data_IF_392660443364
#
_entry.id   IF_392660443364
#
_cell.length_a   1.000
_cell.length_b   1.000
_cell.length_c   1.000
_cell.angle_alpha   90.00
_cell.angle_beta   90.00
_cell.angle_gamma   90.00
#
_symmetry.space_group_name_H-M   'P 1'
#
loop_
_entity.id
_entity.type
_entity.pdbx_description
1 polymer ?
#
# COMPACT_ATOMS: atom_id res chain seq x y z
N UNK A 1 6.15 13.19 3.21
CA UNK A 1 4.71 11.89 3.51
C UNK A 1 3.75 12.22 4.89
N UNK A 2 2.46 11.82 5.02
CA UNK A 2 1.43 11.88 5.67
C UNK A 2 1.32 11.19 6.64
N UNK A 3 2.10 10.77 7.51
CA UNK A 3 2.26 10.19 8.81
C UNK A 3 1.87 11.00 10.07
N UNK A 4 1.17 9.88 10.56
CA UNK A 4 0.67 10.23 12.46
C UNK A 4 1.09 9.34 13.35
N UNK A 5 1.26 9.80 13.94
CA UNK A 5 2.39 9.01 15.40
C UNK A 5 1.40 8.63 16.50
N UNK A 6 0.36 9.40 16.50
CA UNK A 6 -1.00 8.99 17.64
C UNK A 6 -1.82 9.14 16.93
N UNK A 7 -2.75 7.77 17.18
CA UNK A 7 -4.02 7.81 16.75
C UNK A 7 -5.13 7.84 17.83
N UNK A 8 -6.42 8.12 17.43
CA UNK A 8 -7.86 7.70 18.52
C UNK A 8 -8.52 7.50 18.30
N UNK A 9 -9.99 6.81 18.59
CA UNK A 9 -11.23 6.87 18.31
C UNK A 9 -12.03 7.69 19.48
N UNK A 10 -12.80 8.55 19.12
CA UNK A 10 -13.79 8.89 19.52
C UNK A 10 -15.19 8.86 19.23
N UNK A 11 -16.23 8.82 20.03
CA UNK A 11 -17.68 8.80 19.97
C UNK A 11 -18.33 9.86 20.33
N UNK A 12 -19.51 10.46 20.07
CA UNK A 12 -20.32 11.47 20.38
C UNK A 12 -21.57 11.02 19.70
N UNK A 13 -22.60 11.78 21.03
CA UNK A 13 -24.03 10.96 20.56
C UNK A 13 -25.04 12.72 20.91
N UNK A 14 -25.69 13.24 19.72
CA UNK A 14 -26.56 14.19 19.55
C UNK A 14 -27.62 14.19 19.11
N UNK A 15 -28.76 14.65 19.74
CA UNK A 15 -30.03 14.30 19.43
C UNK A 15 -30.39 13.13 19.07
N UNK A 16 -30.33 12.22 19.99
CA UNK A 16 -30.02 10.60 19.73
C UNK A 16 -29.40 9.87 18.24
N UNK A 17 -28.17 10.87 17.86
CA UNK A 17 -27.34 10.52 17.09
C UNK A 17 -26.32 9.83 17.25
N UNK A 18 -25.56 8.61 17.33
CA UNK A 18 -24.02 8.51 17.86
C UNK A 18 -23.19 8.11 16.61
N UNK A 19 -22.19 8.84 16.77
CA UNK A 19 -21.14 8.93 15.59
C UNK A 19 -19.95 8.73 16.33
N UNK A 20 -19.05 7.60 15.94
CA UNK A 20 -17.48 7.47 15.93
C UNK A 20 -16.25 8.04 15.13
N UNK A 21 -15.45 8.36 15.21
CA UNK A 21 -15.00 8.91 14.18
C UNK A 21 -13.28 8.67 14.65
N UNK A 22 -12.30 9.03 13.91
CA UNK A 22 -10.61 8.44 13.98
C UNK A 22 -10.36 9.89 13.84
N UNK A 23 -9.29 10.17 15.54
CA UNK A 23 -8.49 11.10 15.50
C UNK A 23 -6.95 11.34 14.92
N UNK A 24 -5.92 11.87 15.12
CA UNK A 24 -4.67 12.14 14.76
C UNK A 24 -4.18 12.88 15.36
N UNK A 25 -3.05 12.97 15.21
CA UNK A 25 -2.02 14.10 16.30
C UNK A 25 -0.52 13.56 15.82
N UNK A 26 0.71 14.50 15.88
CA UNK A 26 1.76 14.68 15.89
C UNK A 26 2.83 14.47 17.07
N UNK A 27 2.01 15.16 18.27
CA UNK A 27 2.15 15.57 19.42
C UNK A 27 1.86 14.79 20.28
N UNK A 28 0.69 14.02 20.49
CA UNK A 28 0.05 13.38 22.11
C UNK A 28 -0.94 12.39 21.50
N UNK A 29 -1.38 11.15 22.04
CA UNK A 29 -2.70 10.77 22.58
C UNK A 29 -3.72 11.30 22.20
N UNK A 30 -3.96 12.03 23.69
CA UNK A 30 -4.94 13.10 24.39
C UNK A 30 -5.07 14.10 23.07
N UNK A 31 -4.10 14.54 22.21
CA UNK A 31 -5.17 15.49 21.02
C UNK A 31 -5.49 14.54 19.91
N UNK A 32 -5.08 13.93 19.52
CA UNK A 32 -6.04 12.78 18.78
C UNK A 32 -6.99 12.65 19.38
N UNK A 33 -7.33 12.26 20.52
CA UNK A 33 -8.77 12.14 21.25
C UNK A 33 -9.36 12.71 21.16
N UNK A 34 -9.23 14.39 21.23
CA UNK A 34 -9.77 15.30 21.15
C UNK A 34 -10.18 16.07 19.99
N UNK A 35 -9.31 15.70 18.74
CA UNK A 35 -9.66 15.83 17.51
C UNK A 35 -10.67 14.63 17.01
N UNK A 36 -10.56 13.44 17.81
CA UNK A 36 -11.69 12.30 17.34
C UNK A 36 -13.15 12.51 17.15
N UNK A 37 -13.40 13.06 19.03
CA UNK A 37 -14.12 13.56 19.87
C UNK A 37 -14.77 14.56 18.57
N UNK A 38 -14.06 16.21 18.34
CA UNK A 38 -14.73 16.79 17.53
C UNK A 38 -15.06 16.73 16.08
N UNK A 39 -14.66 15.82 15.64
CA UNK A 39 -14.84 14.89 14.59
C UNK A 39 -16.24 14.10 14.52
N UNK A 40 -16.65 13.26 15.81
CA UNK A 40 -17.62 12.40 15.87
C UNK A 40 -18.92 13.57 16.11
N UNK A 41 -18.72 14.61 17.04
CA UNK A 41 -19.48 15.53 17.26
C UNK A 41 -20.02 16.09 16.02
N UNK A 42 -19.33 16.27 14.84
CA UNK A 42 -19.70 17.48 13.95
C UNK A 42 -20.77 16.24 12.93
N UNK A 43 -19.74 15.27 13.24
CA UNK A 43 -21.04 13.62 12.31
C UNK A 43 -22.18 13.38 12.86
N UNK A 44 -22.27 13.48 14.42
CA UNK A 44 -23.85 13.47 14.71
C UNK A 44 -24.26 14.47 14.78
N UNK A 45 -24.03 15.41 14.78
CA UNK A 45 -24.61 16.38 14.47
C UNK A 45 -25.38 17.38 12.77
N UNK A 46 -24.34 16.54 11.69
CA UNK A 46 -25.25 16.65 10.30
C UNK A 46 -25.95 15.24 10.55
N UNK A 47 -26.03 14.05 11.39
CA UNK A 47 -26.90 12.89 11.12
C UNK A 47 -28.47 13.52 11.68
N UNK A 48 -28.33 14.27 12.65
CA UNK A 48 -29.44 14.53 13.32
C UNK A 48 -29.86 16.11 12.73
N UNK A 49 -29.08 16.10 11.54
CA UNK A 49 -29.98 17.05 10.11
C UNK A 49 -30.28 16.47 9.23
N UNK A 50 -30.95 15.08 9.28
CA UNK A 50 -30.90 14.67 8.33
C UNK A 50 -30.02 14.24 7.08
N UNK A 51 -28.69 14.37 7.19
CA UNK A 51 -27.43 14.20 6.13
C UNK A 51 -27.27 12.88 6.03
N UNK A 52 -26.88 12.51 5.43
CA UNK A 52 -25.97 11.35 5.24
C UNK A 52 -24.74 11.02 5.38
N UNK A 53 -24.16 9.92 6.42
CA UNK A 53 -23.13 9.84 6.86
C UNK A 53 -22.41 9.82 5.44
N UNK A 54 -21.61 10.72 5.36
CA UNK A 54 -20.62 10.99 4.29
C UNK A 54 -19.73 9.57 3.72
N UNK A 55 -19.63 9.42 2.41
CA UNK A 55 -18.39 8.80 1.93
C UNK A 55 -17.13 9.22 2.39
N UNK A 56 -16.26 8.44 3.10
CA UNK A 56 -15.09 8.86 3.74
C UNK A 56 -14.09 9.17 2.06
N UNK A 57 -14.23 10.52 1.91
CA UNK A 57 -13.20 10.94 0.84
C UNK A 57 -11.84 10.53 0.83
N UNK A 58 -11.09 9.94 0.60
CA UNK A 58 -9.76 10.17 1.41
C UNK A 58 -9.29 11.87 0.60
N UNK A 59 -9.04 12.14 1.93
CA UNK A 59 -8.96 14.00 1.60
C UNK A 59 -7.12 13.47 1.65
N UNK A 60 -7.30 14.94 2.81
CA UNK A 60 -5.65 15.23 2.65
C UNK A 60 -5.27 15.00 4.33
N UNK A 61 -5.80 13.93 4.56
CA UNK A 61 -5.19 12.87 5.70
C UNK A 61 -4.44 11.69 5.65
N UNK A 62 -3.24 11.53 7.13
CA UNK A 62 -2.70 10.23 6.89
C UNK A 62 -3.68 9.00 7.20
N UNK A 63 -3.04 8.39 6.45
CA UNK A 63 -4.24 6.77 6.36
C UNK A 63 -3.65 6.51 8.05
N UNK A 64 -4.63 5.65 8.94
CA UNK A 64 -5.03 5.17 9.98
C UNK A 64 -4.37 3.68 10.40
N UNK A 65 -2.84 4.03 9.76
CA UNK A 65 -1.94 2.87 10.24
C UNK A 65 -0.54 3.32 10.90
N UNK A 66 -0.86 2.01 12.20
CA UNK A 66 0.51 2.53 13.16
C UNK A 66 1.44 2.45 12.54
N UNK A 67 2.71 2.87 12.62
CA UNK A 67 4.23 3.15 12.71
C UNK A 67 5.01 2.30 13.27
N UNK A 68 5.55 1.37 12.48
CA UNK A 68 5.93 -0.32 12.95
C UNK A 68 7.69 0.56 13.16
N UNK A 69 7.94 1.50 12.35
CA UNK A 69 9.61 1.56 12.11
C UNK A 69 9.94 2.87 11.42
N UNK A 70 10.37 4.02 11.81
CA UNK A 70 11.25 4.61 10.80
C UNK A 70 12.55 4.70 10.58
N UNK A 71 12.83 5.22 9.69
CA UNK A 71 14.06 5.87 9.18
C UNK A 71 14.34 7.26 8.68
N UNK A 72 15.04 7.95 9.62
CA UNK A 72 15.46 9.06 9.82
C UNK A 72 16.82 9.72 8.86
N UNK A 73 16.73 11.08 8.07
CA UNK A 73 17.77 11.38 7.60
C UNK A 73 18.79 12.35 8.59
N UNK A 74 20.11 12.85 8.02
CA UNK A 74 20.91 13.32 8.65
C UNK A 74 20.71 14.80 9.24
N UNK A 75 19.43 14.78 9.24
CA UNK A 75 18.51 15.91 9.96
C UNK A 75 17.72 15.69 11.29
N UNK A 76 17.35 14.69 11.14
CA UNK A 76 16.26 13.70 11.80
C UNK A 76 15.21 13.69 11.07
N UNK A 77 14.67 13.86 10.11
CA UNK A 77 13.54 13.99 9.04
C UNK A 77 13.48 12.53 9.01
N UNK A 78 11.96 12.12 9.24
CA UNK A 78 11.39 11.13 8.43
C UNK A 78 11.98 10.82 6.54
N UNK A 79 12.26 10.09 6.54
CA UNK A 79 12.74 9.81 4.76
C UNK A 79 12.04 8.42 4.53
N UNK A 80 11.56 7.51 5.28
CA UNK A 80 10.80 6.24 5.40
C UNK A 80 10.48 5.51 6.56
N UNK A 81 9.20 5.14 6.13
CA UNK A 81 8.58 4.56 7.60
C UNK A 81 7.53 3.14 7.64
N UNK A 82 8.06 2.32 7.68
CA UNK A 82 7.46 1.11 7.98
C UNK A 82 5.76 1.38 8.51
N UNK A 83 4.41 0.93 7.78
CA UNK A 83 3.28 1.16 8.77
C UNK A 83 2.88 -0.22 8.48
N UNK A 84 1.89 -0.28 9.44
CA UNK A 84 0.64 -1.70 8.99
C UNK A 84 -0.58 -0.74 8.68
N UNK A 85 -0.82 -1.80 7.26
CA UNK A 85 -2.47 -1.51 6.48
C UNK A 85 -3.45 -2.31 7.13
N UNK A 86 -4.94 -1.23 6.44
CA UNK A 86 -5.44 -1.85 7.07
C UNK A 86 -6.24 -3.30 7.14
N UNK A 87 -5.40 -4.34 6.35
CA UNK A 87 -5.98 -5.45 5.91
C UNK A 87 -4.37 -6.39 6.91
N UNK A 88 -3.23 -5.73 7.67
CA UNK A 88 -2.30 -5.96 8.63
C UNK A 88 -0.90 -6.34 7.54
N UNK A 89 -0.84 -6.19 6.21
CA UNK A 89 0.23 -6.07 5.89
C UNK A 89 1.27 -4.89 6.38
N UNK A 90 2.10 -5.26 6.31
CA UNK A 90 3.74 -4.30 6.64
C UNK A 90 3.84 -3.13 4.89
N UNK A 91 3.89 -2.22 5.13
CA UNK A 91 4.30 -1.09 4.51
C UNK A 91 4.79 -0.51 4.25
N UNK A 92 6.60 -0.47 3.61
CA UNK A 92 7.36 0.30 3.51
C UNK A 92 6.54 2.10 2.76
N UNK A 93 6.60 2.91 3.42
CA UNK A 93 6.63 4.31 2.94
C UNK A 93 7.53 5.02 2.53
N UNK A 94 8.36 5.52 1.46
CA UNK A 94 9.02 6.38 1.28
C UNK A 94 8.84 7.92 0.94
N UNK A 95 9.42 8.68 0.68
CA UNK A 95 9.36 10.16 0.29
C UNK A 95 10.17 10.69 -0.79
N UNK A 96 10.53 9.51 -1.02
CA UNK A 96 11.56 9.73 -2.24
C UNK A 96 12.24 9.13 -2.90
N UNK A 97 12.02 7.70 -2.65
CA UNK A 97 12.67 6.24 -3.66
C UNK A 97 11.51 5.75 -4.27
N UNK A 98 11.27 6.16 -5.46
CA UNK A 98 10.02 5.15 -6.37
C UNK A 98 9.72 4.16 -6.55
N UNK A 99 8.83 3.96 -5.94
CA UNK A 99 8.21 1.94 -6.23
C UNK A 99 6.87 2.74 -6.94
N UNK A 100 7.29 1.39 -7.97
CA UNK A 100 6.03 1.55 -8.62
C UNK A 100 5.37 0.24 -9.59
N UNK A 101 4.27 0.32 -8.86
CA UNK A 101 3.71 -1.77 -8.57
C UNK A 101 3.03 -1.61 -9.83
N UNK A 102 2.93 -2.74 -10.98
CA UNK A 102 2.06 -2.69 -12.07
C UNK A 102 1.86 -4.19 -12.33
N UNK A 103 0.22 -4.09 -11.47
CA UNK A 103 -0.40 -5.62 -11.79
C UNK A 103 -0.94 -5.59 -12.69
N UNK A 104 -0.83 -6.93 -13.13
CA UNK A 104 -1.65 -7.65 -14.51
C UNK A 104 -2.01 -9.22 -13.56
N UNK A 105 -3.56 -8.74 -14.01
CA UNK A 105 -4.46 -10.03 -13.42
C UNK A 105 -4.67 -10.44 -11.80
N UNK A 106 -5.51 -9.36 -11.04
CA UNK A 106 -5.90 -9.62 -9.83
C UNK A 106 -7.09 -10.53 -10.30
N UNK A 107 -7.74 -11.73 -10.57
CA UNK A 107 -9.04 -12.06 -9.61
C UNK A 107 -8.62 -11.72 -8.46
N UNK A 108 -8.92 -11.09 -7.84
CA UNK A 108 -8.86 -11.32 -5.84
C UNK A 108 -10.36 -11.76 -5.88
N UNK A 109 -10.27 -12.66 -4.77
CA UNK A 109 -11.59 -12.73 -4.25
C UNK A 109 -12.41 -12.09 -3.29
N UNK A 110 -14.09 -11.71 -3.52
CA UNK A 110 -13.97 -10.44 -2.63
C UNK A 110 -14.23 -10.50 -1.16
N UNK A 111 -13.03 -9.63 -0.78
CA UNK A 111 -13.40 -9.28 0.47
C UNK A 111 -14.17 -9.54 1.31
N UNK A 112 -14.27 -10.17 2.38
CA UNK A 112 -15.42 -10.34 3.88
C UNK A 112 -15.97 -8.70 4.22
N UNK A 113 -16.75 -8.45 3.99
CA UNK A 113 -17.48 -7.16 4.20
C UNK A 113 -17.16 -6.88 5.86
N UNK A 114 -16.37 -6.19 6.67
CA UNK A 114 -15.76 -5.69 7.68
C UNK A 114 -16.78 -4.22 7.42
N UNK A 115 -17.39 -3.32 8.25
CA UNK A 115 -17.31 -1.88 7.94
C UNK A 115 -16.63 -0.73 7.02
N UNK A 116 -15.12 -1.24 8.18
CA UNK A 116 -14.12 -0.15 8.12
C UNK A 116 -13.00 -0.95 6.96
N UNK A 117 -13.42 -2.10 6.42
CA UNK A 117 -12.27 -2.73 5.26
C UNK A 117 -13.42 -2.33 4.02
N UNK A 118 -14.61 -1.80 4.17
CA UNK A 118 -15.47 -1.22 3.10
C UNK A 118 -15.38 -1.01 2.35
N UNK A 119 -14.68 0.75 3.00
CA UNK A 119 -14.23 1.68 2.61
C UNK A 119 -12.90 1.72 1.18
N UNK A 120 -12.01 0.59 2.12
CA UNK A 120 -10.68 0.14 1.55
C UNK A 120 -11.22 -0.35 0.15
N UNK A 121 -11.91 -1.62 0.65
CA UNK A 121 -12.47 -2.53 -0.71
C UNK A 121 -13.14 -1.72 -1.77
N UNK A 122 -14.30 -1.08 -1.32
CA UNK A 122 -15.09 -0.24 -2.55
C UNK A 122 -14.01 1.02 -3.29
N UNK A 123 -13.32 1.42 -2.40
CA UNK A 123 -12.31 1.95 -3.33
C UNK A 123 -11.31 1.56 -4.50
N UNK A 124 -10.80 0.11 -3.84
CA UNK A 124 -10.64 -1.23 -4.49
C UNK A 124 -11.48 -2.18 -5.81
N UNK A 125 -12.76 -1.74 -5.64
CA UNK A 125 -13.44 -2.57 -6.33
C UNK A 125 -14.29 -1.79 -7.40
N UNK A 126 -14.35 -0.16 -6.98
CA UNK A 126 -15.11 0.42 -8.49
C UNK A 126 -14.31 0.92 -9.27
N UNK A 127 -13.04 0.63 -9.58
CA UNK A 127 -12.56 0.53 -10.65
C UNK A 127 -12.53 -0.76 -11.81
N UNK A 128 -12.91 -1.49 -11.25
CA UNK A 128 -12.52 -2.55 -11.80
C UNK A 128 -14.02 -2.99 -12.42
N UNK A 129 -15.30 -2.52 -12.25
CA UNK A 129 -16.68 -2.35 -13.20
C UNK A 129 -16.50 -2.32 -14.62
N UNK A 130 -15.54 -1.65 -15.04
CA UNK A 130 -15.93 -0.59 -16.30
C UNK A 130 -14.96 -1.56 -17.46
N UNK A 131 -14.51 -2.48 -17.04
CA UNK A 131 -13.53 -3.28 -18.34
C UNK A 131 -13.92 -4.28 -18.94
N UNK A 132 -14.68 -5.11 -18.11
CA UNK A 132 -15.21 -6.24 -18.89
C UNK A 132 -16.17 -7.00 -19.85
N UNK A 133 -15.43 -6.64 -20.90
CA UNK A 133 -16.07 -6.62 -22.45
C UNK A 133 -15.46 -8.22 -22.96
N UNK A 134 -15.89 -9.22 -23.00
CA UNK A 134 -15.74 -10.50 -23.44
C UNK A 134 -15.45 -10.38 -24.69
N UNK A 135 -14.15 -11.34 -24.92
CA UNK A 135 -13.75 -12.07 -26.35
C UNK A 135 -13.50 -13.19 -26.23
N UNK A 136 -13.74 -14.20 -27.12
CA UNK A 136 -13.35 -15.34 -27.26
C UNK A 136 -11.64 -15.36 -28.06
N UNK A 137 -10.78 -16.72 -27.38
CA UNK A 137 -9.57 -16.75 -27.63
C UNK A 137 -9.43 -17.31 -29.24
N UNK A 138 -8.58 -16.75 -30.27
CA UNK A 138 -7.86 -17.27 -31.56
C UNK A 138 -6.85 -18.59 -31.66
N UNK A 139 -7.07 -19.22 -32.35
CA UNK A 139 -6.17 -20.67 -32.14
C UNK A 139 -4.61 -20.49 -32.62
N UNK A 140 -4.20 -21.33 -32.14
CA UNK A 140 -2.28 -21.35 -31.84
C UNK A 140 -1.62 -21.70 -32.54
N UNK A 141 -0.53 -21.16 -32.93
CA UNK A 141 0.14 -21.40 -34.01
C UNK A 141 1.39 -21.91 -33.72
N UNK A 142 1.92 -22.63 -34.66
CA UNK A 142 3.39 -23.53 -34.31
C UNK A 142 5.06 -23.01 -33.97
N UNK A 143 5.34 -23.65 -32.91
CA UNK A 143 6.66 -23.44 -32.30
C UNK A 143 7.60 -22.60 -33.18
N UNK A 144 8.10 -21.34 -33.04
CA UNK A 144 9.30 -20.98 -33.09
C UNK A 144 10.81 -21.16 -32.85
N UNK A 145 11.79 -21.26 -32.90
CA UNK A 145 13.06 -21.53 -33.04
C UNK A 145 13.67 -21.18 -31.46
N UNK A 146 14.28 -22.03 -30.71
CA UNK A 146 15.26 -21.97 -29.31
C UNK A 146 15.34 -20.64 -29.60
N UNK A 147 14.66 -19.59 -27.89
CA UNK A 147 14.78 -17.87 -27.85
C UNK A 147 16.74 -17.69 -27.41
N UNK A 148 17.23 -17.04 -27.16
CA UNK A 148 18.28 -16.46 -26.58
C UNK A 148 17.88 -15.91 -24.86
N UNK A 149 18.26 -16.11 -24.09
CA UNK A 149 17.99 -15.83 -22.88
C UNK A 149 17.26 -15.23 -22.68
N UNK A 150 16.06 -15.30 -22.28
CA UNK A 150 14.86 -14.08 -22.10
C UNK A 150 15.14 -13.47 -21.26
N UNK A 151 15.38 -12.23 -20.33
CA UNK A 151 15.15 -11.55 -19.38
C UNK A 151 13.50 -11.67 -18.79
N UNK A 152 13.42 -11.89 -17.18
CA UNK A 152 12.11 -12.52 -17.25
C UNK A 152 11.64 -11.18 -16.74
N UNK A 153 12.10 -10.27 -17.04
CA UNK A 153 11.36 -8.81 -17.05
C UNK A 153 10.47 -8.86 -18.65
N UNK A 154 9.33 -8.05 -18.29
CA UNK A 154 8.52 -8.01 -19.80
C UNK A 154 8.78 -6.38 -20.68
N UNK A 155 8.51 -6.97 -21.69
CA UNK A 155 8.96 -6.20 -22.82
C UNK A 155 8.82 -4.80 -22.64
N UNK A 156 7.84 -4.30 -22.13
CA UNK A 156 7.04 -3.63 -21.91
C UNK A 156 7.68 -2.41 -20.87
N UNK A 157 7.78 -3.57 -19.82
CA UNK A 157 8.70 -2.84 -18.74
C UNK A 157 10.20 -2.27 -19.36
N UNK A 158 10.86 -3.21 -19.82
CA UNK A 158 12.35 -3.16 -20.33
C UNK A 158 11.75 -1.96 -21.22
N UNK A 159 11.49 -1.17 -22.12
CA UNK A 159 10.78 -0.26 -23.13
C UNK A 159 10.99 0.67 -22.54
N UNK A 160 10.10 1.21 -21.43
CA UNK A 160 9.94 2.65 -20.62
C UNK A 160 11.46 2.65 -20.07
N UNK A 161 11.97 1.50 -19.45
CA UNK A 161 13.20 1.83 -18.54
C UNK A 161 14.14 2.26 -19.84
N UNK A 162 14.48 1.63 -20.84
CA UNK A 162 15.63 1.75 -22.17
C UNK A 162 15.02 3.81 -22.30
N UNK A 163 13.54 3.58 -22.99
CA UNK A 163 13.13 5.47 -23.22
C UNK A 163 13.77 6.13 -22.23
N UNK A 164 13.49 5.84 -21.06
CA UNK A 164 14.01 7.14 -20.34
C UNK A 164 15.18 6.86 -19.46
N UNK A 165 16.04 5.71 -19.56
CA UNK A 165 17.50 5.54 -19.01
C UNK A 165 17.22 5.31 -17.67
N UNK A 166 16.57 4.73 -17.80
CA UNK A 166 16.38 4.74 -16.08
C UNK A 166 17.44 3.55 -15.39
N UNK A 167 17.88 4.03 -14.13
CA UNK A 167 18.75 2.99 -13.08
C UNK A 167 17.61 2.57 -12.16
N UNK A 168 17.23 0.79 -12.42
CA UNK A 168 16.05 0.04 -11.63
C UNK A 168 16.55 -1.32 -10.86
N UNK A 169 15.98 -1.65 -10.23
CA UNK A 169 15.52 -2.76 -9.79
C UNK A 169 13.69 -3.48 -10.07
N UNK A 170 13.84 -4.66 -10.87
CA UNK A 170 12.62 -5.26 -11.34
C UNK A 170 12.72 -6.43 -9.89
N UNK A 171 11.34 -6.23 -9.68
CA UNK A 171 11.15 -7.43 -8.98
C UNK A 171 9.57 -7.96 -9.45
N UNK A 172 9.55 -9.61 -9.47
CA UNK A 172 8.45 -10.41 -9.90
C UNK A 172 7.44 -10.22 -8.34
N UNK A 173 6.13 -9.79 -8.45
CA UNK A 173 5.13 -9.82 -7.33
C UNK A 173 4.17 -10.98 -7.64
N UNK A 174 3.73 -11.72 -6.81
CA UNK A 174 2.32 -12.54 -6.78
C UNK A 174 1.12 -12.08 -7.62
N UNK A 175 0.80 -10.83 -8.29
CA UNK A 175 0.54 -10.16 -9.09
C UNK A 175 0.59 -9.48 -10.71
N UNK A 176 1.63 -9.44 -10.43
CA UNK A 176 2.64 -8.27 -11.25
C UNK A 176 4.27 -8.87 -11.30
N UNK A 177 4.09 -6.89 -11.27
CA UNK A 177 5.42 -6.64 -11.41
C UNK A 177 5.84 -5.59 -10.28
N UNK A 178 7.12 -5.38 -9.95
CA UNK A 178 7.66 -3.95 -8.73
C UNK A 178 8.69 -3.02 -9.81
N UNK A 179 8.71 -2.02 -9.91
CA UNK A 179 10.15 -1.55 -10.25
C UNK A 179 10.68 -0.47 -9.40
N UNK A 180 11.58 -0.63 -8.88
CA UNK A 180 12.41 0.98 -7.89
C UNK A 180 13.31 1.41 -8.66
N UNK A 181 12.60 2.37 -8.84
CA UNK A 181 13.89 3.30 -9.53
C UNK A 181 15.10 4.03 -8.87
N UNK A 182 16.37 3.98 -9.27
CA UNK A 182 17.41 4.07 -8.06
C UNK A 182 18.36 5.21 -8.38
N UNK A 183 18.30 6.11 -9.58
CA UNK A 183 18.94 7.28 -10.31
C UNK A 183 18.78 8.72 -10.16
N UNK A 184 17.78 8.64 -9.06
CA UNK A 184 17.17 10.01 -8.68
C UNK A 184 15.99 9.90 -7.73
N UNK A 185 15.84 11.09 -7.00
CA UNK A 185 14.84 11.07 -5.90
C UNK A 185 13.73 11.41 -6.74
N UNK A 186 12.46 11.59 -6.64
CA UNK A 186 10.79 12.11 -7.05
C UNK A 186 10.22 12.72 -6.06
N UNK A 187 9.40 12.83 -5.81
CA UNK A 187 8.39 13.93 -5.47
C UNK A 187 6.87 12.61 -6.01
N UNK A 188 6.39 12.57 -4.82
CA UNK A 188 4.87 11.52 -5.38
C UNK A 188 4.03 12.15 -6.01
N UNK A 189 4.09 13.71 -6.13
CA UNK A 189 3.35 14.57 -6.79
C UNK A 189 3.98 15.42 -8.09
N UNK A 190 5.22 14.91 -8.08
CA UNK A 190 5.97 15.84 -9.38
C UNK A 190 5.45 15.04 -10.54
N UNK A 191 4.92 16.13 -11.60
CA UNK A 191 4.37 15.41 -12.89
C UNK A 191 5.29 14.26 -13.60
N UNK A 192 6.69 14.67 -13.08
CA UNK A 192 7.55 13.37 -13.60
C UNK A 192 7.16 11.91 -13.08
N UNK A 193 7.63 11.81 -12.01
CA UNK A 193 6.79 10.74 -11.28
C UNK A 193 5.64 10.37 -12.00
N UNK A 194 4.76 10.83 -11.86
CA UNK A 194 2.74 11.17 -12.44
C UNK A 194 3.45 9.92 -13.81
N UNK A 195 4.01 10.75 -14.79
CA UNK A 195 4.19 10.16 -15.56
C UNK A 195 4.37 8.79 -15.91
N UNK A 196 5.67 8.67 -15.38
CA UNK A 196 6.25 7.43 -14.93
C UNK A 196 5.66 6.53 -14.68
N UNK A 197 4.91 6.42 -13.66
CA UNK A 197 3.56 5.50 -13.49
C UNK A 197 2.53 4.86 -14.21
N UNK A 198 2.33 6.43 -15.04
CA UNK A 198 1.24 5.65 -15.96
C UNK A 198 1.44 4.95 -17.44
N UNK A 199 3.09 5.22 -17.36
CA UNK A 199 4.11 4.93 -18.47
C UNK A 199 4.21 3.40 -18.05
N UNK A 200 3.97 3.08 -16.92
CA UNK A 200 4.78 1.64 -16.55
C UNK A 200 3.19 0.97 -16.56
N UNK A 201 2.24 1.74 -16.35
CA UNK A 201 0.78 1.14 -16.24
C UNK A 201 0.30 0.65 -14.66
N UNK A 202 1.27 1.35 -13.77
CA UNK A 202 0.73 1.45 -12.34
C UNK A 202 -0.76 1.93 -12.43
N UNK A 203 -1.74 1.04 -11.44
CA UNK A 203 -2.97 0.93 -11.23
C UNK A 203 -2.89 2.65 -10.61
N UNK A 204 -4.26 3.14 -11.46
CA UNK A 204 -4.64 4.90 -11.06
C UNK A 204 -4.70 5.06 -9.95
N UNK A 205 -5.38 3.70 -9.01
CA UNK A 205 -5.80 3.85 -7.51
C UNK A 205 -4.39 4.13 -6.28
N UNK A 206 -3.35 3.24 -6.88
CA UNK A 206 -1.63 3.45 -6.54
C UNK A 206 -1.34 4.97 -6.73
N UNK A 207 -1.07 5.21 -7.77
CA UNK A 207 -0.51 6.78 -8.47
C UNK A 207 -1.74 7.86 -7.25
N UNK A 208 -2.64 7.41 -6.98
CA UNK A 208 -3.91 8.75 -6.66
C UNK A 208 -3.16 9.01 -4.95
N UNK A 209 -3.37 7.24 -4.57
CA UNK A 209 -3.09 7.23 -2.98
C UNK A 209 -1.52 7.77 -3.03
N UNK A 210 -0.39 7.58 -3.68
CA UNK A 210 0.96 7.96 -3.73
C UNK A 210 0.90 9.52 -3.50
N UNK A 211 0.10 10.10 -4.51
CA UNK A 211 0.04 11.56 -4.17
C UNK A 211 -0.58 12.14 -3.12
N UNK A 212 -1.92 11.94 -2.95
CA UNK A 212 -2.64 12.11 -1.37
C UNK A 212 -1.41 11.56 -0.22
N UNK A 213 -0.63 10.78 -0.31
CA UNK A 213 -0.33 10.25 0.85
C UNK A 213 1.25 10.93 0.78
N UNK A 214 1.64 11.76 0.00
CA UNK A 214 2.78 12.42 -0.45
C UNK A 214 3.89 11.04 -0.18
N UNK A 215 4.03 9.93 -0.70
CA UNK A 215 4.71 9.01 -0.37
C UNK A 215 4.45 7.88 -1.33
N UNK A 216 5.61 7.17 -2.16
CA UNK A 216 5.33 6.12 -2.95
C UNK A 216 5.54 4.84 -2.12
N UNK A 217 4.87 3.34 -2.09
CA UNK A 217 4.25 2.87 -0.94
C UNK A 217 4.77 1.22 -1.83
N UNK A 218 5.44 0.82 -0.47
CA UNK A 218 5.86 -0.94 -1.09
C UNK A 218 5.38 -1.92 -0.48
N UNK A 219 4.59 -2.75 -0.12
CA UNK A 219 3.94 -3.93 0.43
C UNK A 219 5.56 -4.87 0.96
N UNK A 220 5.32 -4.74 1.58
CA UNK A 220 6.72 -5.98 2.56
C UNK A 220 6.18 -7.41 2.58
N UNK A 221 5.02 -7.55 3.20
CA UNK A 221 5.01 -8.55 3.57
C UNK A 221 3.43 -9.08 2.83
N UNK A 222 3.24 -10.54 2.91
CA UNK A 222 1.53 -10.97 1.91
C UNK A 222 0.80 -10.63 1.97
N UNK A 223 -0.18 -10.33 1.28
CA UNK A 223 -1.38 -10.24 1.61
C UNK A 223 -2.30 -11.19 2.82
N UNK A 224 -3.10 -11.34 3.49
CA UNK A 224 -3.44 -12.43 4.38
C UNK A 224 -4.15 -13.71 3.68
N UNK A 225 -4.77 -13.17 2.70
CA UNK A 225 -5.94 -14.04 1.76
C UNK A 225 -5.05 -15.04 1.14
N UNK A 226 -3.84 -14.55 0.88
CA UNK A 226 -2.45 -15.37 0.02
C UNK A 226 -2.12 -16.41 0.91
N UNK A 227 -1.92 -16.19 1.97
CA UNK A 227 -1.52 -17.15 3.18
C UNK A 227 -2.58 -18.05 3.88
N UNK A 228 -3.69 -18.31 3.24
CA UNK A 228 -4.98 -18.65 4.11
C UNK A 228 -5.54 -18.18 5.35
N UNK A 229 -5.32 -17.15 5.53
CA UNK A 229 -5.97 -15.92 6.73
C UNK A 229 -6.54 -14.84 6.77
N UNK A 230 -7.28 -14.84 7.19
CA UNK A 230 -8.67 -13.68 7.15
C UNK A 230 -7.60 -12.31 7.36
N UNK A 231 -7.98 -11.40 7.10
CA UNK A 231 -7.99 -9.71 7.72
C UNK A 231 -8.11 -10.06 8.94
N UNK A 232 -7.42 -8.97 9.81
CA UNK A 232 -7.60 -8.41 10.93
C UNK A 232 -9.27 -8.28 11.61
N UNK A 233 -9.58 -9.32 12.61
CA UNK A 233 -10.65 -8.82 13.40
C UNK A 233 -11.25 -7.60 14.07
N UNK A 234 -10.12 -6.55 14.26
CA UNK A 234 -10.56 -5.67 14.81
C UNK A 234 -9.68 -4.75 13.98
N UNK A 235 -10.07 -3.28 14.03
CA UNK A 235 -8.99 -1.98 12.85
C UNK A 235 -8.30 -0.98 13.89
N UNK A 236 -7.37 -0.74 13.56
CA UNK A 236 -6.85 -0.03 14.36
C UNK A 236 -7.12 1.73 14.35
N UNK A 237 -7.36 2.50 14.55
CA UNK A 237 -6.79 2.38 16.04
C UNK A 237 -7.52 1.77 17.33
N UNK A 238 -7.24 0.97 18.05
CA UNK A 238 -8.01 0.54 19.02
C UNK A 238 -9.13 0.86 20.12
N UNK A 239 -10.55 0.88 20.67
CA UNK A 239 -11.36 1.48 21.22
C UNK A 239 -11.33 0.74 22.72
N UNK A 240 -10.48 -0.33 22.59
CA UNK A 240 -10.64 -0.81 23.74
C UNK A 240 -9.13 -2.20 23.77
N UNK A 241 -8.37 -2.22 25.37
CA UNK A 241 -7.37 -2.98 25.19
C UNK A 241 -7.56 -4.29 24.80
N UNK A 242 -8.79 -5.30 25.34
CA UNK A 242 -9.57 -6.61 24.61
C UNK A 242 -9.53 -6.58 22.69
N UNK A 243 -9.60 -5.57 22.10
CA UNK A 243 -9.55 -5.49 20.48
C UNK A 243 -8.50 -5.51 20.41
N UNK A 244 -7.37 -4.50 21.22
CA UNK A 244 -5.48 -4.56 21.05
C UNK A 244 -5.27 -6.07 21.04
N UNK A 245 -5.39 -6.59 22.16
CA UNK A 245 -5.47 -7.85 22.00
C UNK A 245 -5.36 -8.84 21.45
N UNK A 246 -6.44 -8.71 20.76
CA UNK A 246 -7.27 -9.59 19.63
C UNK A 246 -6.43 -9.24 18.63
N UNK A 247 -6.08 -8.51 18.15
CA UNK A 247 -5.34 -7.57 17.25
C UNK A 247 -4.02 -8.11 17.20
N UNK A 248 -3.38 -8.31 18.33
CA UNK A 248 -1.91 -8.86 18.63
C UNK A 248 -1.51 -10.54 18.13
N UNK A 249 -2.76 -10.93 19.04
CA UNK A 249 -3.18 -12.03 18.87
C UNK A 249 -3.41 -12.64 16.95
N UNK A 250 -3.76 -11.81 16.06
CA UNK A 250 -3.70 -12.21 14.75
C UNK A 250 -2.42 -11.63 14.19
N UNK A 251 -1.99 -10.59 14.62
CA UNK A 251 -0.84 -10.48 14.01
C UNK A 251 0.67 -11.55 14.64
N UNK A 252 0.03 -12.62 15.30
CA UNK A 252 0.97 -13.55 15.82
C UNK A 252 1.00 -14.47 14.78
N UNK A 253 -0.13 -15.18 14.19
CA UNK A 253 -0.61 -16.01 13.45
C UNK A 253 -0.25 -15.63 11.98
N UNK A 254 -0.42 -13.90 11.75
CA UNK A 254 -0.17 -13.62 10.61
C UNK A 254 1.37 -13.55 10.23
N UNK A 255 1.83 -13.54 11.04
CA UNK A 255 4.08 -13.26 10.73
C UNK A 255 4.08 -14.75 10.77
N UNK A 256 3.47 -15.94 11.62
CA UNK A 256 3.66 -17.32 11.11
C UNK A 256 3.14 -17.43 9.94
N UNK A 257 2.30 -17.66 9.47
CA UNK A 257 1.58 -18.10 8.02
C UNK A 257 2.85 -17.25 7.33
N UNK A 258 2.95 -16.03 7.00
CA UNK A 258 4.25 -15.21 6.09
C UNK A 258 5.45 -15.85 6.03
N UNK A 259 5.75 -16.65 7.14
CA UNK A 259 6.96 -17.03 7.48
C UNK A 259 7.27 -17.62 5.45
N UNK A 260 6.33 -18.40 5.51
CA UNK A 260 6.58 -19.77 3.93
C UNK A 260 6.58 -18.79 2.63
N UNK A 261 6.47 -17.40 2.56
CA UNK A 261 6.27 -16.58 1.87
C UNK A 261 7.61 -15.86 1.26
N UNK A 262 7.37 -15.49 -0.14
CA UNK A 262 8.19 -14.56 -0.35
C UNK A 262 7.15 -13.28 -0.83
N UNK A 263 7.45 -11.98 -0.55
CA UNK A 263 6.04 -10.70 -1.40
C UNK A 263 6.38 -10.50 -3.01
N UNK A 264 7.69 -10.52 -2.89
CA UNK A 264 8.59 -10.52 -4.32
C UNK A 264 9.69 -11.09 -4.46
N UNK A 265 10.48 -10.93 -5.84
CA UNK A 265 11.30 -12.06 -6.28
C UNK A 265 12.49 -10.89 -7.22
N UNK A 266 13.11 -10.92 -6.63
CA UNK A 266 13.74 -9.82 -7.43
C UNK A 266 14.43 -10.88 -9.02
N UNK A 267 14.09 -9.77 -9.93
CA UNK A 267 14.38 -10.64 -11.26
C UNK A 267 16.02 -10.02 -11.86
N UNK A 268 15.60 -8.66 -11.82
CA UNK A 268 16.66 -7.85 -13.22
C UNK A 268 17.50 -6.81 -12.04
N UNK A 269 18.25 -5.56 -12.44
CA UNK A 269 19.15 -4.63 -12.37
C UNK A 269 19.53 -4.29 -13.71
N UNK A 270 19.04 -2.84 -14.34
CA UNK A 270 19.24 -1.47 -15.13
C UNK A 270 19.90 -0.80 -14.71
N UNK A 271 20.95 0.08 -15.54
CA UNK A 271 21.88 0.82 -15.10
C UNK A 271 22.61 0.78 -14.19
N UNK A 272 23.82 1.51 -13.63
CA UNK A 272 24.80 1.63 -12.48
C UNK A 272 24.28 2.80 -11.69
N UNK A 273 23.43 3.66 -11.80
CA UNK A 273 23.35 5.12 -11.10
C UNK A 273 22.23 4.33 -9.64
N UNK A 274 23.15 5.09 -8.60
CA UNK A 274 22.49 4.74 -7.31
C UNK A 274 22.23 5.61 -6.39
N UNK A 275 21.15 6.60 -5.72
CA UNK A 275 21.26 7.24 -5.20
C UNK A 275 21.84 6.94 -3.66
N UNK A 276 22.79 7.53 -3.11
CA UNK A 276 23.34 6.68 -2.19
C UNK A 276 22.75 6.53 -0.93
N UNK A 277 21.48 7.51 -0.22
CA UNK A 277 21.11 6.80 0.58
C UNK A 277 19.36 5.36 0.59
N UNK A 278 19.59 5.63 -1.00
CA UNK A 278 18.75 4.37 -1.12
C UNK A 278 18.79 2.54 -0.45
N UNK A 279 20.47 2.48 -0.52
CA UNK A 279 21.14 1.18 -0.38
C UNK A 279 20.30 0.54 1.02
N UNK A 280 20.73 1.09 2.07
CA UNK A 280 19.73 0.68 3.55
C UNK A 280 18.35 0.50 2.53
N UNK A 281 17.53 1.07 2.38
CA UNK A 281 16.05 1.27 1.93
C UNK A 281 15.91 0.28 1.15
N UNK A 282 16.97 -0.24 0.28
CA UNK A 282 16.76 -1.32 -0.86
C UNK A 282 16.81 -2.61 -0.17
N UNK A 283 17.98 -2.73 0.95
CA UNK A 283 18.40 -4.32 1.56
C UNK A 283 17.11 -3.92 2.58
N UNK A 284 16.92 -3.63 2.88
CA UNK A 284 15.39 -3.61 3.78
C UNK A 284 14.37 -4.25 3.07
N UNK A 285 14.24 -3.06 2.26
CA UNK A 285 13.07 -4.20 1.63
C UNK A 285 13.30 -5.51 0.18
N UNK A 286 14.37 -5.57 0.09
CA UNK A 286 15.37 -7.11 -0.28
C UNK A 286 14.57 -8.04 1.34
N UNK A 287 15.43 -7.69 2.08
CA UNK A 287 15.31 -8.70 3.21
C UNK A 287 13.47 -8.88 4.01
N UNK A 288 12.93 -8.23 4.09
CA UNK A 288 11.48 -7.85 4.38
C UNK A 288 10.71 -8.71 3.75
N UNK A 289 10.78 -8.40 2.39
CA UNK A 289 9.99 -9.19 0.84
C UNK A 289 10.32 -10.45 0.99
N UNK A 290 11.82 -10.73 1.36
CA UNK A 290 12.68 -12.37 0.92
C UNK A 290 12.99 -12.04 -0.87
N UNK A 291 12.96 -11.25 -1.47
CA UNK A 291 13.32 -10.99 -2.50
C UNK A 291 13.96 -11.52 -3.56
N UNK A 292 15.22 -12.11 -2.77
CA UNK A 292 16.43 -13.08 -2.65
C UNK A 292 16.40 -14.92 -2.59
N UNK A 293 15.15 -14.97 -1.79
CA UNK A 293 14.48 -16.28 -1.93
C UNK A 293 13.81 -16.85 -2.91
N UNK A 294 14.11 -18.40 -3.11
CA UNK A 294 12.52 -19.19 -3.71
C UNK A 294 11.66 -19.96 -3.46
N UNK A 295 11.47 -19.08 -2.10
CA UNK A 295 9.92 -19.62 -1.62
C UNK A 295 8.70 -18.72 -2.34
N UNK A 296 7.33 -19.45 -2.47
CA UNK A 296 6.61 -19.25 -3.12
C UNK A 296 5.87 -17.66 -2.88
N UNK A 297 5.59 -16.87 -4.16
CA UNK A 297 5.18 -15.76 -3.92
C UNK A 297 3.48 -15.55 -3.74
N UNK A 298 3.04 -14.70 -2.65
CA UNK A 298 1.84 -14.46 -2.38
C UNK A 298 1.82 -12.89 -1.74
#
# INVERSE_FOLDING_TARGET
>A
MKLAKFWARGSEDFAGQRATARGWSNTSVEEAREVARKTAARVAQKLAAGGEKGQYLYGDRPLPEPIIREFLDSTGATRAAVTRNAYGALVLNTRDMMFIDVDRDETAPPIPAAESVQAVADLLTSGLRSLFGKSAPPPTPPPPPAPAPVSDVPPEITAVIERHQLSTRVYKTAAGYRVLVTDARYSPDDPRAQALLQQFGSDPLYVRLCSMQQSFRARLTPKPWRCDLGVPPVTFPFETPQAEAQYAEWVRKYTAATRMYATCRFLDSTGDKMEPDFEELIAFHDQETKAKSSMPLA
#
